data_IF_143544243090
#
_entry.id   IF_143544243090
#
_cell.length_a   1.000
_cell.length_b   1.000
_cell.length_c   1.000
_cell.angle_alpha   90.00
_cell.angle_beta   90.00
_cell.angle_gamma   90.00
#
_symmetry.space_group_name_H-M   'P 1'
#
loop_
_entity.id
_entity.type
_entity.pdbx_description
1 polymer ?
#
# COMPACT_ATOMS: atom_id res chain seq x y z
N UNK A 1 -16.49 4.12 -13.23
CA UNK A 1 -15.99 4.11 -13.48
C UNK A 1 -14.90 3.94 -13.58
N UNK A 2 -14.60 4.04 -13.32
CA UNK A 2 -13.76 3.20 -13.19
C UNK A 2 -12.50 3.85 -12.61
N UNK A 3 -12.75 4.65 -12.55
CA UNK A 3 -10.85 5.31 -12.04
C UNK A 3 -10.69 4.45 -10.71
N UNK A 4 -11.62 4.02 -9.65
CA UNK A 4 -10.99 3.75 -8.97
C UNK A 4 -10.53 2.17 -9.02
N UNK A 5 -10.19 1.85 -10.36
CA UNK A 5 -9.67 0.51 -10.91
C UNK A 5 -7.85 0.85 -10.79
N UNK A 6 -7.71 2.00 -11.11
CA UNK A 6 -6.81 2.92 -11.66
C UNK A 6 -5.53 2.31 -10.29
N UNK A 7 -4.44 1.78 -10.76
CA UNK A 7 -2.94 1.69 -9.81
C UNK A 7 -3.05 2.00 -8.93
N UNK A 8 -2.31 2.62 -7.62
CA UNK A 8 -1.94 3.52 -6.96
C UNK A 8 -0.41 2.91 -6.43
N UNK A 9 0.47 3.77 -6.65
CA UNK A 9 1.66 3.87 -6.11
C UNK A 9 1.77 3.88 -4.71
N UNK A 10 2.23 2.83 -3.68
CA UNK A 10 2.57 2.90 -2.51
C UNK A 10 3.30 2.65 -1.91
N UNK A 11 3.83 2.91 -0.66
CA UNK A 11 5.16 2.38 -0.10
C UNK A 11 4.52 2.58 1.27
N UNK A 12 5.56 0.84 1.56
CA UNK A 12 5.35 0.80 3.03
C UNK A 12 6.51 0.45 3.46
N UNK A 13 7.01 1.63 4.58
CA UNK A 13 8.04 1.72 5.42
C UNK A 13 7.95 0.86 7.03
N UNK A 14 9.37 -0.35 6.97
CA UNK A 14 9.38 -1.00 7.85
C UNK A 14 10.45 -0.86 8.72
N UNK A 15 10.32 -1.62 10.03
CA UNK A 15 11.58 -1.34 11.44
C UNK A 15 12.30 -1.72 10.34
N UNK A 16 13.24 -1.02 10.59
CA UNK A 16 15.50 -1.33 9.87
C UNK A 16 15.09 -0.21 9.08
N UNK A 17 14.55 0.43 8.56
CA UNK A 17 14.76 1.41 7.65
C UNK A 17 14.54 0.40 6.28
N UNK A 18 14.13 -0.16 5.62
CA UNK A 18 13.27 -1.16 4.51
C UNK A 18 12.33 -0.51 4.27
N UNK A 19 11.94 -0.45 2.60
CA UNK A 19 10.67 0.35 2.18
C UNK A 19 10.67 -0.86 0.63
N UNK A 20 8.92 -0.97 0.68
CA UNK A 20 8.84 -1.42 -0.37
C UNK A 20 7.89 -0.45 -0.80
N UNK A 21 7.69 -0.13 -2.63
CA UNK A 21 7.05 0.05 -3.19
C UNK A 21 6.56 -0.41 -3.97
N UNK A 22 5.01 -0.26 -4.18
CA UNK A 22 4.51 -0.70 -4.97
C UNK A 22 3.25 -0.16 -5.59
N UNK A 23 2.32 -1.00 -6.57
CA UNK A 23 1.10 -0.23 -7.22
C UNK A 23 0.31 -1.25 -6.69
N UNK A 24 -1.16 -1.02 -6.56
CA UNK A 24 -1.92 -1.64 -6.08
C UNK A 24 -3.27 -1.02 -6.54
N UNK A 25 -4.30 -1.88 -6.19
CA UNK A 25 -5.98 -1.40 -6.74
C UNK A 25 -6.40 -1.07 -5.31
N UNK A 26 -6.90 -0.10 -5.96
CA UNK A 26 -7.76 0.56 -4.78
C UNK A 26 -8.39 -0.59 -3.49
N UNK A 27 -8.98 -1.80 -4.12
CA UNK A 27 -9.65 -2.86 -3.04
C UNK A 27 -8.48 -3.15 -1.79
N UNK A 28 -7.53 -3.75 -2.79
CA UNK A 28 -6.20 -3.86 -1.62
C UNK A 28 -5.90 -3.13 -1.02
N UNK A 29 -5.75 -1.66 -1.85
CA UNK A 29 -4.69 -0.75 -0.87
C UNK A 29 -6.18 -0.86 0.51
N UNK A 30 -7.39 -0.49 0.04
CA UNK A 30 -8.06 -0.81 1.50
C UNK A 30 -8.39 -1.59 2.60
N UNK A 31 -7.59 -3.17 1.69
CA UNK A 31 -7.60 -4.30 2.86
C UNK A 31 -6.29 -4.17 3.63
N UNK A 32 -5.26 -3.37 3.11
CA UNK A 32 -4.43 -3.17 3.50
C UNK A 32 -4.30 -2.32 4.67
N UNK A 33 -4.98 -0.93 4.61
CA UNK A 33 -5.30 -0.19 5.64
C UNK A 33 -6.44 -0.44 6.44
N UNK A 34 -7.12 -1.16 6.47
CA UNK A 34 -8.16 -2.28 7.50
C UNK A 34 -6.90 -2.97 7.73
N UNK A 35 -6.12 -3.83 7.20
CA UNK A 35 -5.33 -4.46 8.28
C UNK A 35 -4.41 -3.97 9.01
N UNK A 36 -3.95 -3.03 8.80
CA UNK A 36 -2.89 -2.60 9.25
C UNK A 36 -3.85 -1.63 10.97
N UNK A 37 -4.58 -1.78 10.81
CA UNK A 37 -5.44 -1.00 12.12
C UNK A 37 -5.58 -2.32 13.25
N UNK A 38 -5.45 -3.82 12.78
CA UNK A 38 -5.57 -4.90 13.79
C UNK A 38 -4.55 -4.77 14.35
N UNK A 39 -4.91 -6.26 15.25
CA UNK A 39 -3.56 -6.95 16.00
C UNK A 39 -2.39 -7.48 15.07
N UNK A 40 -1.74 -6.75 14.37
CA UNK A 40 -0.35 -7.79 13.52
C UNK A 40 -0.79 -8.99 12.82
N UNK A 41 -0.12 -9.32 12.70
CA UNK A 41 0.08 -10.65 11.60
C UNK A 41 0.66 -10.63 10.14
N UNK A 42 0.10 -11.78 9.35
CA UNK A 42 0.93 -11.19 7.94
C UNK A 42 0.11 -10.76 6.68
N UNK A 43 0.59 -10.21 6.00
CA UNK A 43 -0.69 -9.96 5.02
C UNK A 43 -0.17 -9.89 3.80
N UNK A 44 -1.09 -10.57 2.97
CA UNK A 44 -0.48 -10.94 1.78
C UNK A 44 -1.53 -9.53 0.76
N UNK A 45 -0.05 -8.84 0.03
CA UNK A 45 -0.55 -7.90 -0.79
C UNK A 45 -0.47 -7.95 -2.22
N UNK A 46 -1.25 -7.58 -2.94
CA UNK A 46 -1.33 -8.06 -4.33
C UNK A 46 -1.04 -7.00 -5.20
N UNK A 47 -0.34 -6.41 -5.89
CA UNK A 47 0.75 -5.71 -6.53
C UNK A 47 0.68 -6.12 -8.19
N UNK A 48 0.63 -4.52 -8.69
CA UNK A 48 0.50 -4.93 -10.13
C UNK A 48 1.68 -6.29 -10.75
N UNK A 49 2.84 -6.50 -10.17
CA UNK A 49 3.93 -7.53 -10.45
C UNK A 49 4.02 -8.12 -9.76
N UNK A 50 3.18 -8.58 -8.72
CA UNK A 50 3.55 -9.83 -7.98
C UNK A 50 2.80 -9.44 -6.67
N UNK A 51 2.84 -10.57 -5.91
CA UNK A 51 2.37 -11.00 -4.63
C UNK A 51 2.90 -10.72 -3.58
N UNK A 52 2.80 -10.00 -2.41
CA UNK A 52 3.86 -9.62 -1.25
C UNK A 52 2.87 -10.25 0.05
N UNK A 53 4.06 -10.31 0.77
CA UNK A 53 3.56 -11.32 1.95
C UNK A 53 4.32 -10.36 3.05
N UNK A 54 4.30 -9.99 4.02
CA UNK A 54 4.86 -9.12 5.14
C UNK A 54 4.27 -9.23 6.49
N UNK A 55 4.96 -9.68 7.50
CA UNK A 55 4.60 -8.56 8.85
C UNK A 55 3.92 -7.10 9.04
N UNK A 56 3.00 -7.74 9.39
CA UNK A 56 2.17 -5.91 9.51
C UNK A 56 2.86 -5.88 11.05
N UNK A 57 3.40 -6.11 11.32
CA UNK A 57 3.90 -5.51 13.12
C UNK A 57 4.94 -4.94 12.18
N UNK A 58 5.72 -5.02 11.55
CA UNK A 58 6.97 -4.52 11.18
C UNK A 58 6.88 -2.84 10.51
N UNK A 59 5.65 -3.16 10.11
CA UNK A 59 5.42 -1.89 9.36
C UNK A 59 5.32 -0.34 10.42
N UNK A 60 5.83 0.57 9.58
CA UNK A 60 6.09 1.71 10.58
C UNK A 60 5.21 2.81 10.01
N UNK A 61 4.93 2.49 8.64
CA UNK A 61 4.13 3.54 7.64
C UNK A 61 3.87 2.97 6.64
N UNK A 62 2.33 3.62 6.03
CA UNK A 62 2.00 3.24 4.46
C UNK A 62 2.05 4.94 4.24
N UNK A 63 2.63 5.42 2.95
CA UNK A 63 2.13 6.37 2.44
C UNK A 63 1.75 5.83 0.92
N UNK A 64 0.51 6.80 0.67
CA UNK A 64 0.33 6.26 -0.71
C UNK A 64 0.51 7.91 -1.44
N UNK A 65 0.94 7.52 -2.64
CA UNK A 65 1.75 8.68 -3.71
C UNK A 65 0.18 8.87 -4.19
N UNK A 66 0.09 10.02 -4.04
CA UNK A 66 -1.06 10.79 -4.25
C UNK A 66 -0.99 11.68 -5.70
N UNK A 67 -1.19 10.77 -6.64
CA UNK A 67 -0.70 11.26 -7.90
C UNK A 67 -1.15 12.74 -8.71
N UNK A 68 -1.21 13.29 -8.33
CA UNK A 68 -1.45 14.54 -8.48
C UNK A 68 -0.95 15.15 -9.65
N UNK A 69 -1.77 15.23 -9.93
CA UNK A 69 -0.73 16.24 -11.00
C UNK A 69 -1.66 17.26 -11.30
N UNK A 70 -1.86 17.66 -10.14
CA UNK A 70 -2.89 18.75 -9.82
C UNK A 70 -1.91 19.72 -10.18
N UNK A 71 -1.64 19.92 -10.58
CA UNK A 71 -1.06 20.31 -10.68
C UNK A 71 -1.46 21.57 -10.59
N UNK A 72 -1.49 21.78 -10.14
CA UNK A 72 -1.59 22.91 -10.35
C UNK A 72 -1.78 24.05 -9.59
N UNK A 73 -1.23 23.81 -9.42
CA UNK A 73 -0.71 24.66 -8.93
C UNK A 73 -0.29 25.08 -9.22
#
# INVERSE_FOLDING_TARGET
MSSDDKPQKISIGFHGGQTLAARVRGPELARLREALGKTGGWHELTAEDGVVVFDLTRVDYLLVDVDEHRVGF
#
